data_IF_205043444311
#
_entry.id   IF_205043444311
#
_cell.length_a   1.000
_cell.length_b   1.000
_cell.length_c   1.000
_cell.angle_alpha   90.00
_cell.angle_beta   90.00
_cell.angle_gamma   90.00
#
_symmetry.space_group_name_H-M   'P 1'
#
loop_
_entity.id
_entity.type
_entity.pdbx_description
1 polymer ?
#
# COMPACT_ATOMS: atom_id res chain seq x y z
N UNK A 1 -11.13 19.49 -15.13
CA UNK A 1 -10.49 18.09 -15.50
C UNK A 1 -9.54 18.09 -14.28
N UNK A 2 -9.33 16.55 -13.94
CA UNK A 2 -8.30 16.25 -12.29
C UNK A 2 -6.88 16.54 -12.49
N UNK A 3 -6.36 17.28 -11.77
CA UNK A 3 -4.76 17.21 -11.63
C UNK A 3 -4.43 15.58 -11.75
N UNK A 4 -3.53 15.36 -12.48
CA UNK A 4 -3.03 13.95 -12.80
C UNK A 4 -2.13 13.77 -12.13
N UNK A 5 -2.19 13.80 -10.45
CA UNK A 5 -1.40 13.42 -9.41
C UNK A 5 -1.97 12.39 -8.44
N UNK A 6 -0.53 11.67 -8.06
CA UNK A 6 -0.62 10.58 -7.02
C UNK A 6 -0.61 11.45 -5.99
N UNK A 7 -0.10 10.19 -4.86
CA UNK A 7 -0.37 10.76 -2.92
C UNK A 7 0.36 9.73 -2.49
N UNK A 8 0.40 9.59 -0.67
CA UNK A 8 1.13 9.44 -0.16
C UNK A 8 -0.57 7.86 0.20
N UNK A 9 -0.33 7.45 1.10
CA UNK A 9 -1.49 6.08 1.66
C UNK A 9 -2.91 6.96 2.42
N UNK A 10 -2.42 8.71 2.79
CA UNK A 10 -3.81 9.40 3.18
C UNK A 10 -4.29 10.32 2.59
N UNK A 11 -3.46 10.35 0.76
CA UNK A 11 -4.28 10.88 0.06
C UNK A 11 -4.87 9.50 -0.70
N UNK A 12 -4.15 8.74 -0.89
CA UNK A 12 -5.01 7.64 -1.68
C UNK A 12 -5.99 6.82 -1.35
N UNK A 13 -6.15 6.14 -0.07
CA UNK A 13 -7.65 5.78 0.87
C UNK A 13 -8.41 6.03 0.86
N UNK A 14 -7.88 7.55 1.33
CA UNK A 14 -9.07 8.39 1.60
C UNK A 14 -9.82 9.00 0.38
N UNK A 15 -9.39 9.36 -0.67
CA UNK A 15 -9.98 9.46 -1.95
C UNK A 15 -10.47 7.74 -2.48
N UNK A 16 -10.24 7.03 -2.24
CA UNK A 16 -11.16 5.13 -2.78
C UNK A 16 -11.95 5.13 -1.55
N UNK A 17 -11.87 5.68 -0.46
CA UNK A 17 -13.00 5.48 0.53
C UNK A 17 -14.09 5.49 -0.40
N UNK A 18 -13.64 7.71 -0.10
CA UNK A 18 -15.05 8.01 -0.77
C UNK A 18 -15.73 7.61 -2.15
N UNK A 19 -14.70 7.37 -2.80
CA UNK A 19 -15.28 6.37 -4.23
C UNK A 19 -15.71 5.51 -3.64
N UNK A 20 -15.43 4.56 -2.87
CA UNK A 20 -16.70 3.66 -2.36
C UNK A 20 -18.02 3.72 -1.94
N UNK A 21 -17.82 4.73 -1.26
CA UNK A 21 -18.73 4.96 -0.29
C UNK A 21 -19.60 6.08 -1.05
N UNK A 22 -19.59 6.50 -2.41
CA UNK A 22 -20.17 6.84 -3.26
C UNK A 22 -20.76 5.75 -4.25
N UNK A 23 -19.89 4.72 -4.63
CA UNK A 23 -20.46 3.51 -5.08
C UNK A 23 -21.68 3.13 -4.43
N UNK A 24 -22.36 3.60 -3.02
CA UNK A 24 -23.35 2.28 -2.35
C UNK A 24 -22.57 1.41 -1.30
N UNK A 25 -21.28 1.46 -1.61
CA UNK A 25 -20.65 0.54 -0.45
C UNK A 25 -20.34 1.14 0.92
N UNK A 26 -20.60 0.07 1.99
CA UNK A 26 -20.65 0.45 3.58
C UNK A 26 -18.69 0.23 3.77
N UNK A 27 -18.38 1.50 4.57
CA UNK A 27 -17.02 1.65 4.43
C UNK A 27 -16.59 2.25 5.66
N UNK A 28 -15.38 1.61 6.21
CA UNK A 28 -15.22 2.16 7.55
C UNK A 28 -13.46 2.59 7.65
N UNK A 29 -12.63 3.08 7.92
CA UNK A 29 -11.40 3.51 8.09
C UNK A 29 -10.99 2.48 9.51
N UNK A 30 -9.73 1.97 9.23
CA UNK A 30 -8.86 1.96 10.43
C UNK A 30 -7.41 2.05 10.48
N UNK A 31 -6.80 2.16 11.63
CA UNK A 31 -5.33 2.28 11.43
C UNK A 31 -4.57 1.17 11.52
N UNK A 32 -3.44 0.87 10.65
CA UNK A 32 -2.71 0.12 10.38
C UNK A 32 -1.25 0.39 10.82
N UNK A 33 -0.41 -0.51 11.48
CA UNK A 33 1.22 -0.39 11.33
C UNK A 33 1.77 -0.68 10.67
N UNK A 34 2.34 -0.44 9.88
CA UNK A 34 3.37 -0.88 8.65
C UNK A 34 5.18 -0.89 9.41
N UNK A 35 5.42 -1.72 9.34
CA UNK A 35 7.00 -1.35 9.93
C UNK A 35 7.09 -0.48 10.64
N UNK A 36 6.54 -0.04 11.88
CA UNK A 36 6.33 0.73 12.94
C UNK A 36 6.06 2.43 12.46
N UNK A 37 5.38 2.31 11.24
CA UNK A 37 4.87 3.75 11.00
C UNK A 37 3.39 3.65 10.48
N UNK A 38 2.43 4.97 10.76
CA UNK A 38 1.06 4.55 10.75
C UNK A 38 0.81 4.59 8.90
N UNK A 39 -0.35 3.48 8.87
CA UNK A 39 -0.77 3.47 7.44
C UNK A 39 -2.86 3.58 7.55
N UNK A 40 -3.02 3.73 6.32
CA UNK A 40 -4.55 3.87 6.29
C UNK A 40 -4.94 2.53 6.05
N UNK A 41 -5.81 1.69 6.55
CA UNK A 41 -6.69 0.84 6.23
C UNK A 41 -8.00 1.16 6.38
N UNK A 42 -9.23 0.33 5.01
CA UNK A 42 -10.25 0.51 4.97
C UNK A 42 -10.80 -0.56 5.12
N UNK A 43 -11.80 -0.72 5.51
CA UNK A 43 -12.71 -2.14 5.54
C UNK A 43 -14.04 -1.72 5.12
N UNK A 44 -14.18 -2.33 3.95
CA UNK A 44 -15.10 -2.68 3.14
C UNK A 44 -16.11 -4.12 3.67
N UNK A 45 -17.71 -3.31 4.31
CA UNK A 45 -18.82 -4.45 4.61
C UNK A 45 -19.42 -5.10 3.70
N UNK A 46 -19.98 -6.34 4.02
CA UNK A 46 -21.37 -7.10 3.06
C UNK A 46 -21.03 -6.74 1.77
N UNK A 47 -19.37 -6.98 1.09
CA UNK A 47 -19.06 -7.44 -0.04
C UNK A 47 -18.77 -8.52 -0.59
N UNK A 48 -19.02 -9.43 -0.14
CA UNK A 48 -19.04 -10.93 -0.45
C UNK A 48 -20.66 -11.59 0.07
N UNK A 49 -20.80 -11.13 1.12
CA UNK A 49 -22.19 -11.86 1.77
C UNK A 49 -22.32 -11.06 3.15
N UNK A 50 -23.55 -10.79 3.73
CA UNK A 50 -24.18 -9.95 4.71
C UNK A 50 -23.16 -10.71 5.94
N UNK A 51 -22.80 -9.54 6.48
CA UNK A 51 -21.91 -9.63 7.84
C UNK A 51 -20.50 -9.74 7.31
N UNK A 52 -19.72 -9.97 6.18
CA UNK A 52 -18.45 -10.56 5.66
C UNK A 52 -17.57 -8.89 6.10
N UNK A 53 -16.59 -8.88 5.72
CA UNK A 53 -15.51 -7.90 5.91
C UNK A 53 -14.41 -8.41 5.43
N UNK A 54 -14.25 -7.23 4.21
CA UNK A 54 -12.75 -7.06 3.67
C UNK A 54 -11.98 -5.93 3.44
N UNK A 55 -10.28 -6.09 4.12
CA UNK A 55 -9.47 -5.19 3.94
C UNK A 55 -9.20 -4.61 2.41
N UNK A 56 -9.27 -3.53 2.54
CA UNK A 56 -8.71 -3.26 1.11
C UNK A 56 -7.76 -1.99 1.07
N UNK A 57 -6.63 -2.16 0.68
CA UNK A 57 -5.74 -1.25 0.64
C UNK A 57 -5.11 -0.74 -1.13
N UNK A 58 -4.93 0.49 -0.95
CA UNK A 58 -4.63 1.13 -2.81
C UNK A 58 -3.71 1.97 -1.96
N UNK A 59 -2.80 2.24 -1.25
CA UNK A 59 -1.99 3.10 -0.92
C UNK A 59 -0.69 2.40 -0.21
N UNK A 60 -0.74 1.28 0.05
CA UNK A 60 0.45 0.48 0.52
C UNK A 60 1.97 0.15 -0.59
N UNK A 61 1.60 0.76 -1.23
CA UNK A 61 2.82 0.43 -2.90
C UNK A 61 3.59 -0.92 -2.74
N UNK A 62 2.84 -1.70 -2.31
CA UNK A 62 2.74 -3.19 -2.35
C UNK A 62 1.70 -3.85 -3.18
N UNK A 63 2.12 -4.79 -3.89
CA UNK A 63 0.80 -5.52 -5.00
C UNK A 63 0.12 -5.98 -4.02
N UNK A 64 -1.40 -5.20 -3.90
CA UNK A 64 -2.31 -5.83 -3.03
C UNK A 64 -3.65 -5.47 -4.40
N UNK A 65 -3.83 -6.37 -4.69
CA UNK A 65 -4.93 -6.36 -5.98
C UNK A 65 -6.11 -6.50 -5.84
N UNK A 66 -6.37 -7.34 -4.19
CA UNK A 66 -7.72 -7.69 -4.05
C UNK A 66 -7.99 -7.20 -2.97
N UNK A 67 -9.44 -7.10 -2.74
CA UNK A 67 -9.70 -7.07 -1.11
C UNK A 67 -9.90 -8.62 -0.55
N UNK A 68 -9.26 -8.39 0.69
CA UNK A 68 -8.59 -9.69 1.26
C UNK A 68 -9.78 -9.89 2.37
N UNK A 69 -10.03 -11.02 2.84
CA UNK A 69 -11.65 -11.15 3.28
C UNK A 69 -10.91 -11.52 4.53
N UNK A 70 -12.07 -11.21 5.51
CA UNK A 70 -11.62 -11.51 6.83
C UNK A 70 -12.11 -12.52 7.92
N UNK A 71 -12.86 -13.32 7.28
CA UNK A 71 -13.28 -14.24 7.66
C UNK A 71 -12.58 -15.36 8.07
N UNK A 72 -11.25 -15.82 7.98
CA UNK A 72 -10.24 -16.61 8.44
C UNK A 72 -10.02 -16.90 9.77
N UNK A 73 -10.44 -17.82 10.17
CA UNK A 73 -9.82 -18.29 12.15
C UNK A 73 -8.50 -17.95 12.37
N UNK A 74 -7.47 -18.49 11.83
CA UNK A 74 -5.72 -18.17 12.26
C UNK A 74 -5.07 -17.62 10.86
N UNK A 75 -5.22 -18.04 9.72
CA UNK A 75 -4.61 -17.78 8.87
C UNK A 75 -5.08 -17.64 7.85
N UNK A 76 -5.30 -16.66 6.58
CA UNK A 76 -5.87 -16.60 5.63
C UNK A 76 -5.14 -17.18 4.15
N UNK A 77 -5.50 -18.06 3.35
CA UNK A 77 -4.78 -18.01 1.94
C UNK A 77 -3.95 -16.97 1.70
N UNK A 78 -2.89 -17.63 0.51
CA UNK A 78 -1.62 -16.61 0.65
C UNK A 78 -1.85 -16.33 -0.91
N UNK A 79 -1.84 -15.07 -0.56
CA UNK A 79 -1.84 -13.88 -2.38
C UNK A 79 -0.39 -14.11 -2.76
N UNK A 80 -0.33 -14.11 -3.99
CA UNK A 80 0.75 -13.69 -4.74
C UNK A 80 0.41 -12.82 -6.02
N UNK A 81 1.44 -11.60 -5.81
CA UNK A 81 0.96 -10.45 -6.87
C UNK A 81 2.22 -10.08 -7.26
N UNK A 82 2.55 -9.84 -8.51
CA UNK A 82 3.99 -9.61 -8.96
C UNK A 82 4.95 -9.86 -8.37
N UNK A 83 6.16 -9.44 -8.19
CA UNK A 83 7.48 -9.55 -6.84
C UNK A 83 6.94 -10.48 -5.47
N UNK A 84 5.50 -10.18 -5.00
CA UNK A 84 4.84 -10.53 -3.91
C UNK A 84 4.37 -11.69 -2.91
N UNK A 85 4.56 -12.21 -2.64
CA UNK A 85 3.56 -13.30 -1.62
C UNK A 85 3.52 -12.36 -0.37
N UNK A 86 2.60 -13.07 0.14
CA UNK A 86 1.76 -12.16 1.21
C UNK A 86 0.68 -13.37 2.30
N UNK A 87 0.33 -13.19 3.28
CA UNK A 87 -0.71 -13.72 4.11
C UNK A 87 -1.24 -13.36 4.96
N UNK A 88 -2.50 -13.32 5.47
CA UNK A 88 -2.39 -12.72 6.97
C UNK A 88 -3.08 -13.95 8.17
N UNK A 89 -2.22 -13.07 9.84
CA UNK A 89 -2.18 -14.38 10.45
C UNK A 89 -3.36 -13.64 11.86
N UNK A 90 -4.33 -13.94 12.04
CA UNK A 90 -4.96 -13.90 13.61
C UNK A 90 -4.23 -14.44 14.72
N UNK A 91 -3.65 -13.55 15.42
CA UNK A 91 -3.46 -13.53 17.21
C UNK A 91 -4.49 -13.91 17.92
N UNK A 92 -4.12 -14.20 18.78
CA UNK A 92 -5.42 -15.12 20.15
C UNK A 92 -5.61 -13.78 20.75
N UNK A 93 -5.24 -12.58 20.23
CA UNK A 93 -5.51 -11.19 20.90
C UNK A 93 -6.75 -10.33 20.11
N UNK A 94 -6.94 -10.85 18.67
CA UNK A 94 -7.25 -10.51 17.99
C UNK A 94 -6.91 -9.83 16.65
N UNK A 95 -5.50 -9.07 17.08
CA UNK A 95 -5.16 -8.59 16.14
C UNK A 95 -4.53 -9.30 14.99
N UNK A 96 -4.83 -8.84 13.71
CA UNK A 96 -4.25 -9.15 12.40
C UNK A 96 -3.05 -8.94 11.82
N UNK A 97 -1.76 -9.36 11.99
CA UNK A 97 -0.66 -9.80 10.99
C UNK A 97 -0.50 -9.86 9.72
N UNK A 98 0.02 -8.59 9.17
CA UNK A 98 0.29 -9.05 7.28
C UNK A 98 1.68 -9.35 7.33
N UNK A 99 1.49 -10.51 6.87
CA UNK A 99 3.17 -11.44 6.81
C UNK A 99 3.32 -10.78 5.29
N UNK A 100 4.36 -10.92 4.85
CA UNK A 100 5.08 -10.82 3.47
C UNK A 100 6.59 -12.21 3.63
N UNK A 101 5.89 -13.11 2.86
CA UNK A 101 7.16 -14.31 2.35
C UNK A 101 8.82 -13.32 2.61
N UNK A 102 9.92 -14.00 2.90
CA UNK A 102 11.15 -13.72 2.59
C UNK A 102 11.31 -13.87 1.15
N UNK A 103 12.48 -12.96 0.26
CA UNK A 103 13.03 -13.16 -0.67
C UNK A 103 14.03 -14.20 -0.83
N UNK A 104 14.81 -14.28 0.47
CA UNK A 104 15.95 -14.90 0.39
C UNK A 104 15.46 -16.41 0.55
N UNK A 105 14.77 -16.88 1.39
CA UNK A 105 13.91 -17.60 1.71
C UNK A 105 12.54 -18.10 1.70
N UNK A 106 12.20 -18.92 0.90
CA UNK A 106 10.62 -19.11 0.62
C UNK A 106 10.13 -20.12 2.28
N UNK A 107 10.80 -20.05 3.11
CA UNK A 107 10.05 -20.91 4.11
C UNK A 107 10.06 -19.83 5.23
N UNK A 108 10.39 -18.75 4.93
CA UNK A 108 10.76 -17.09 6.27
C UNK A 108 9.49 -16.49 6.09
N UNK A 109 8.47 -15.84 6.88
CA UNK A 109 7.73 -15.30 6.93
C UNK A 109 7.95 -14.09 7.90
N UNK A 110 7.80 -12.79 7.60
CA UNK A 110 8.22 -11.79 8.64
C UNK A 110 6.92 -10.72 8.59
N UNK A 111 6.91 -10.21 9.54
CA UNK A 111 5.57 -9.27 9.43
C UNK A 111 5.55 -7.78 9.05
N UNK A 112 4.90 -7.68 8.18
CA UNK A 112 5.37 -6.49 7.72
C UNK A 112 4.33 -5.34 7.52
N UNK A 113 3.21 -5.66 8.77
CA UNK A 113 1.96 -5.11 9.16
C UNK A 113 1.48 -5.70 10.28
N UNK A 114 0.82 -4.58 11.37
CA UNK A 114 -0.02 -5.20 12.36
C UNK A 114 -1.32 -3.81 12.43
N UNK A 115 -2.71 -4.79 12.44
CA UNK A 115 -4.30 -4.84 12.14
C UNK A 115 -5.08 -4.71 13.11
N UNK A 116 -5.51 -3.94 13.97
CA UNK A 116 -6.59 -3.86 14.77
C UNK A 116 -7.53 -3.23 14.07
N UNK A 117 -8.63 -4.69 13.22
CA UNK A 117 -9.66 -4.36 12.69
C UNK A 117 -10.76 -3.85 13.22
N UNK A 118 -10.78 -3.97 14.31
CA UNK A 118 -12.15 -3.55 15.20
C UNK A 118 -12.08 -2.07 15.33
N UNK A 119 -10.70 -1.46 15.86
CA UNK A 119 -10.36 -0.05 15.88
C UNK A 119 -10.96 1.08 14.96
N UNK A 120 -11.92 1.30 14.81
CA UNK A 120 -12.78 2.03 13.70
C UNK A 120 -12.13 3.49 13.90
N UNK A 121 -12.06 4.06 12.74
CA UNK A 121 -11.72 5.50 13.06
C UNK A 121 -11.99 6.56 12.14
N UNK A 122 -12.71 7.62 12.25
CA UNK A 122 -13.42 9.02 11.39
C UNK A 122 -11.46 9.30 10.61
N UNK A 123 -11.95 10.24 9.46
CA UNK A 123 -10.67 10.67 8.70
C UNK A 123 -10.33 11.98 9.47
N UNK A 124 -11.05 12.35 10.56
CA UNK A 124 -10.60 13.25 11.29
C UNK A 124 -9.02 12.89 11.83
N UNK A 125 -8.65 11.51 12.19
CA UNK A 125 -7.91 10.89 12.97
C UNK A 125 -6.73 10.90 11.90
N UNK A 126 -6.94 10.67 10.30
CA UNK A 126 -5.71 11.23 9.98
C UNK A 126 -5.38 12.50 9.25
N UNK A 127 -6.31 13.04 9.51
CA UNK A 127 -6.26 14.69 9.25
C UNK A 127 -4.99 15.36 10.49
N UNK A 128 -5.12 15.19 11.66
CA UNK A 128 -4.67 15.77 12.52
C UNK A 128 -3.26 14.79 12.47
N UNK A 129 -2.82 13.71 11.87
CA UNK A 129 -1.44 12.86 11.89
C UNK A 129 -1.17 12.68 10.45
N UNK A 130 -1.66 13.88 9.67
CA UNK A 130 -1.12 14.19 8.38
C UNK A 130 -0.54 15.76 8.35
N UNK A 131 -1.05 16.15 9.26
CA UNK A 131 -0.59 17.89 9.18
C UNK A 131 0.70 17.88 10.11
N UNK A 132 1.11 17.00 10.78
CA UNK A 132 1.91 16.62 11.97
C UNK A 132 2.76 16.29 11.20
N UNK A 133 3.02 14.83 10.30
CA UNK A 133 3.57 14.71 9.13
C UNK A 133 4.28 15.66 8.57
N UNK A 134 3.64 16.24 7.46
CA UNK A 134 4.05 17.31 6.72
C UNK A 134 5.11 18.22 7.29
N UNK A 135 4.46 18.74 8.74
CA UNK A 135 5.12 20.09 9.33
C UNK A 135 6.44 19.41 9.88
N UNK A 136 6.69 17.60 9.96
CA UNK A 136 7.93 17.11 10.46
C UNK A 136 8.81 16.98 9.59
N UNK A 137 10.21 17.56 9.59
CA UNK A 137 11.30 17.38 9.22
C UNK A 137 11.78 16.19 8.92
N UNK A 138 11.78 15.47 9.84
CA UNK A 138 12.48 14.18 10.28
C UNK A 138 11.40 13.13 9.97
N UNK A 139 10.31 13.51 9.50
CA UNK A 139 9.58 12.28 8.84
C UNK A 139 10.04 11.72 7.50
N UNK A 140 9.87 10.47 7.54
CA UNK A 140 11.00 10.06 6.25
C UNK A 140 10.07 10.68 4.27
N UNK A 141 8.62 10.53 4.93
CA UNK A 141 8.37 11.28 3.48
C UNK A 141 8.73 12.40 2.68
N UNK A 142 9.48 13.39 4.07
CA UNK A 142 9.48 14.59 3.64
C UNK A 142 11.01 14.63 2.93
N UNK A 143 11.79 13.59 3.66
CA UNK A 143 13.15 13.27 3.24
C UNK A 143 13.61 12.49 2.19
N UNK A 144 12.89 11.65 1.47
CA UNK A 144 12.98 11.36 0.43
C UNK A 144 12.11 11.38 -0.55
N UNK A 145 12.57 11.02 -1.95
CA UNK A 145 12.02 11.05 -2.94
C UNK A 145 11.37 9.46 -3.34
N UNK A 146 10.24 9.42 -3.33
CA UNK A 146 9.65 7.90 -3.90
C UNK A 146 8.51 8.30 -4.49
N UNK A 147 8.04 7.47 -5.85
CA UNK A 147 7.28 6.97 -6.56
C UNK A 147 7.17 5.82 -6.82
N UNK A 148 6.09 5.13 -7.12
CA UNK A 148 5.79 3.78 -7.45
C UNK A 148 4.39 4.13 -8.57
N UNK A 149 4.26 3.02 -9.20
CA UNK A 149 3.46 2.57 -9.75
C UNK A 149 3.16 1.52 -10.28
N UNK A 150 2.02 0.90 -10.91
CA UNK A 150 1.75 -0.52 -11.59
C UNK A 150 1.34 -0.34 -12.79
N UNK A 151 1.68 -1.06 -13.82
CA UNK A 151 1.12 -1.46 -15.22
C UNK A 151 0.90 -2.76 -15.25
N UNK A 152 -0.72 -3.22 -15.22
CA UNK A 152 -0.80 -4.71 -14.79
C UNK A 152 -0.18 -4.91 -13.80
N UNK A 153 0.20 -6.45 -13.90
CA UNK A 153 1.11 -6.76 -12.91
C UNK A 153 2.59 -6.30 -12.38
N UNK A 154 2.89 -5.53 -13.40
CA UNK A 154 4.09 -4.79 -13.44
C UNK A 154 4.56 -4.07 -12.42
N UNK A 155 5.49 -3.64 -11.47
CA UNK A 155 5.62 -2.83 -10.33
C UNK A 155 7.08 -1.46 -11.15
N UNK A 156 6.78 -0.76 -10.88
CA UNK A 156 7.97 0.11 -10.93
C UNK A 156 7.97 1.46 -9.80
N UNK A 157 9.34 1.29 -9.34
CA UNK A 157 9.36 2.51 -8.33
C UNK A 157 10.56 3.26 -8.16
N UNK A 158 10.65 4.30 -8.09
CA UNK A 158 12.00 5.44 -7.42
C UNK A 158 12.31 5.59 -5.94
N UNK A 159 12.84 5.51 -5.58
CA UNK A 159 13.34 5.21 -4.20
C UNK A 159 14.39 6.23 -3.82
N UNK A 160 14.70 7.64 -3.94
CA UNK A 160 15.94 8.34 -3.94
C UNK A 160 16.51 8.07 -5.21
N UNK A 161 17.70 7.14 -4.81
CA UNK A 161 18.66 7.08 -6.10
C UNK A 161 18.77 5.65 -6.73
N UNK A 162 17.75 4.80 -6.15
CA UNK A 162 17.52 3.77 -6.30
C UNK A 162 16.17 3.26 -7.34
N UNK A 163 15.99 2.89 -8.42
CA UNK A 163 15.27 2.35 -9.19
C UNK A 163 14.63 0.93 -9.26
N UNK A 164 13.56 0.35 -9.15
CA UNK A 164 12.89 -0.65 -8.96
C UNK A 164 12.08 -1.48 -9.79
N UNK A 165 12.05 -2.41 -9.92
CA UNK A 165 10.84 -2.99 -11.39
C UNK A 165 10.82 -4.07 -11.39
N UNK A 166 9.64 -4.84 -11.81
CA UNK A 166 9.27 -6.44 -12.04
C UNK A 166 9.50 -6.75 -13.15
N UNK A 167 9.75 -7.51 -14.22
CA UNK A 167 9.84 -8.27 -15.07
C UNK A 167 9.03 -9.63 -15.07
N UNK A 168 7.94 -9.56 -16.18
CA UNK A 168 7.23 -10.30 -16.99
C UNK A 168 8.38 -11.67 -17.69
N UNK A 169 8.04 -13.00 -17.57
CA UNK A 169 7.34 -13.56 -16.69
C UNK A 169 7.29 -14.07 -15.13
N UNK A 170 8.45 -14.32 -14.56
CA UNK A 170 9.20 -14.55 -13.18
C UNK A 170 8.38 -13.55 -12.59
N UNK A 171 8.19 -12.62 -12.58
CA UNK A 171 7.50 -11.42 -11.55
C UNK A 171 9.11 -10.97 -10.78
N UNK A 172 10.38 -11.24 -11.21
CA UNK A 172 11.22 -10.99 -10.34
C UNK A 172 11.27 -9.37 -10.38
N UNK A 173 11.54 -9.22 -8.75
CA UNK A 173 11.82 -7.68 -8.98
C UNK A 173 13.78 -7.52 -8.90
N UNK A 174 13.70 -6.36 -9.49
CA UNK A 174 15.30 -6.30 -9.88
C UNK A 174 15.29 -4.23 -9.64
N UNK A 175 16.55 -4.34 -8.91
CA UNK A 175 17.15 -2.80 -8.57
C UNK A 175 18.03 -2.75 -9.48
N UNK A 176 18.48 -1.09 -9.50
CA UNK A 176 19.54 -0.44 -9.91
C UNK A 176 19.99 0.77 -9.35
N UNK A 177 21.31 1.13 -9.12
CA UNK A 177 21.55 2.63 -8.70
C UNK A 177 21.72 3.45 -9.60
N UNK A 178 20.69 4.53 -9.77
CA UNK A 178 21.38 5.60 -10.75
C UNK A 178 22.25 6.84 -10.08
N UNK A 179 22.89 7.54 -10.84
CA UNK A 179 24.07 8.19 -9.99
C UNK A 179 23.68 10.16 -10.56
N UNK A 180 22.66 10.26 -11.46
CA UNK A 180 22.69 11.34 -12.31
C UNK A 180 20.90 11.81 -11.61
N UNK A 181 20.57 13.28 -11.58
CA UNK A 181 19.02 13.55 -11.89
C UNK A 181 18.64 13.01 -13.69
N UNK A 182 19.90 13.41 -14.20
CA UNK A 182 19.13 13.31 -15.71
C UNK A 182 18.50 11.97 -15.40
N UNK A 183 19.62 10.47 -15.17
CA UNK A 183 18.73 9.45 -15.05
C UNK A 183 17.24 9.28 -14.31
N UNK A 184 17.30 10.06 -13.30
CA UNK A 184 15.89 9.80 -12.55
C UNK A 184 15.07 10.39 -13.34
N UNK A 185 15.17 11.58 -13.88
CA UNK A 185 14.38 12.21 -14.67
C UNK A 185 13.88 11.80 -16.11
N UNK A 186 14.76 10.91 -16.81
CA UNK A 186 14.64 10.12 -17.97
C UNK A 186 13.39 8.92 -17.40
N UNK A 187 14.00 8.18 -16.13
CA UNK A 187 13.30 7.27 -15.39
C UNK A 187 11.69 7.77 -15.45
N UNK A 188 11.23 8.83 -14.89
CA UNK A 188 10.34 9.49 -14.71
C UNK A 188 9.41 9.54 -15.93
N UNK A 189 10.23 10.54 -16.82
CA UNK A 189 9.10 10.28 -18.06
C UNK A 189 8.72 9.45 -18.86
N UNK A 190 9.60 8.50 -18.52
CA UNK A 190 9.43 7.31 -19.45
C UNK A 190 8.13 6.47 -18.70
N UNK A 191 8.18 6.50 -17.46
CA UNK A 191 6.92 5.77 -17.06
C UNK A 191 5.86 6.56 -16.73
N UNK A 192 5.50 7.60 -16.65
CA UNK A 192 4.50 8.62 -15.88
C UNK A 192 4.73 9.68 -17.31
N UNK A 193 4.38 9.42 -18.34
CA UNK A 193 4.03 10.16 -19.54
C UNK A 193 3.64 11.12 -18.94
N UNK A 194 2.40 10.91 -18.25
CA UNK A 194 1.39 11.79 -18.11
C UNK A 194 1.57 13.35 -17.04
N UNK A 195 3.14 12.88 -16.43
CA UNK A 195 3.46 13.78 -15.59
C UNK A 195 4.46 14.89 -16.62
N UNK A 196 4.37 15.91 -16.81
CA UNK A 196 5.16 16.90 -17.28
C UNK A 196 5.93 17.78 -16.10
N UNK A 197 7.23 17.42 -16.27
CA UNK A 197 8.21 17.86 -14.94
C UNK A 197 7.95 19.55 -16.52
N UNK A 198 8.06 20.48 -15.24
CA UNK A 198 8.06 21.85 -15.50
C UNK A 198 9.33 21.92 -15.61
#
# INVERSE_FOLDING_TARGET
>A
MFKKYGGTCKTIQTFFKCLLDALGYKTDFFPITVLGQEHVGIIVHDLASQGSKHVVDVGCVYPTFTAIPLNFERESEIYSFSFLKYKYVRRADGIVEWLHQSRSDENDWFRFAEMEVTNLVTVSYFFETTERDFADPSNQFNSILRISHYNGNCFFSVKDNIVKWSEEPQQKLLSKRVETKEEIAQCFTKNFPNFQLK
#
